data_IF_086118823624
#
_entry.id   IF_086118823624
#
_cell.length_a   1.000
_cell.length_b   1.000
_cell.length_c   1.000
_cell.angle_alpha   90.00
_cell.angle_beta   90.00
_cell.angle_gamma   90.00
#
_symmetry.space_group_name_H-M   'P 1'
#
loop_
_entity.id
_entity.type
_entity.pdbx_description
1 polymer ?
#
# COMPACT_ATOMS: atom_id res chain seq x y z
N UNK A 1 -22.01 20.86 -10.81
CA UNK A 1 -21.26 21.03 -9.94
C UNK A 1 -20.15 20.85 -9.32
N UNK A 2 -18.91 22.00 -9.27
CA UNK A 2 -18.07 21.78 -9.49
C UNK A 2 -17.47 22.04 -7.82
N UNK A 3 -17.06 20.91 -7.70
CA UNK A 3 -16.20 20.89 -6.09
C UNK A 3 -14.94 21.75 -6.05
N UNK A 4 -14.97 22.94 -5.99
CA UNK A 4 -13.27 23.87 -6.08
C UNK A 4 -13.00 23.06 -4.80
N UNK A 5 -11.93 22.28 -4.64
CA UNK A 5 -11.37 22.60 -3.30
C UNK A 5 -10.45 23.82 -3.28
N UNK A 6 -10.76 24.13 -1.68
CA UNK A 6 -10.19 25.39 -1.15
C UNK A 6 -9.25 25.30 -0.46
N UNK A 7 -8.19 26.13 -0.80
CA UNK A 7 -6.79 25.79 -0.38
C UNK A 7 -7.14 26.00 1.14
N UNK A 8 -6.59 25.39 2.43
CA UNK A 8 -6.58 25.73 3.47
C UNK A 8 -5.74 27.00 3.98
N UNK A 9 -6.11 28.19 4.44
CA UNK A 9 -5.70 29.46 4.81
C UNK A 9 -4.49 29.06 6.04
N UNK A 10 -4.67 27.52 6.64
CA UNK A 10 -3.52 27.37 7.55
C UNK A 10 -2.67 26.26 6.79
N UNK A 11 -2.50 26.17 5.68
CA UNK A 11 -1.52 25.37 4.81
C UNK A 11 -0.29 25.87 4.86
N UNK A 12 0.91 25.17 5.31
CA UNK A 12 2.25 25.29 5.43
C UNK A 12 2.64 25.01 4.46
N UNK A 13 3.00 25.81 3.25
CA UNK A 13 3.83 26.16 2.51
C UNK A 13 4.90 25.87 2.54
N UNK A 14 5.43 26.51 3.75
CA UNK A 14 7.30 26.08 3.36
C UNK A 14 7.08 24.61 3.94
N UNK A 15 7.24 24.17 3.20
CA UNK A 15 7.45 22.60 4.02
C UNK A 15 8.81 22.65 3.76
N UNK A 16 10.36 23.42 4.83
CA UNK A 16 11.38 23.18 4.80
C UNK A 16 11.37 21.75 4.59
N UNK A 17 12.78 21.35 3.42
CA UNK A 17 12.96 20.21 3.01
C UNK A 17 13.46 19.59 4.30
N UNK A 18 13.87 19.99 5.42
CA UNK A 18 14.75 19.49 6.49
C UNK A 18 13.39 19.50 7.40
N UNK A 19 11.88 18.91 7.07
CA UNK A 19 10.98 18.26 7.72
C UNK A 19 11.74 17.01 8.09
N UNK A 20 12.77 17.17 9.35
CA UNK A 20 13.32 15.56 9.25
C UNK A 20 12.00 14.22 9.65
N UNK A 21 12.19 13.46 9.28
CA UNK A 21 10.96 12.70 9.17
C UNK A 21 11.75 12.13 10.81
N UNK A 22 10.36 11.84 11.76
CA UNK A 22 10.70 11.75 12.97
C UNK A 22 11.29 10.91 13.20
N UNK A 23 12.18 10.52 14.01
CA UNK A 23 13.69 9.28 14.25
C UNK A 23 12.77 8.32 14.38
N UNK A 24 13.44 6.70 13.48
CA UNK A 24 12.53 5.40 14.37
C UNK A 24 12.50 5.37 15.84
N UNK A 25 11.60 5.09 16.45
CA UNK A 25 11.03 4.79 17.41
C UNK A 25 11.24 3.40 17.58
N UNK A 26 12.38 2.64 18.50
CA UNK A 26 12.47 1.48 19.02
C UNK A 26 11.41 1.11 19.79
N UNK A 27 10.36 0.50 19.56
CA UNK A 27 9.26 -0.38 20.33
C UNK A 27 8.90 -1.82 20.11
N UNK A 28 8.13 -2.47 20.65
CA UNK A 28 7.76 -3.78 20.87
C UNK A 28 7.86 -4.04 19.59
N UNK A 29 7.08 -3.36 18.65
CA UNK A 29 6.64 -3.73 17.45
C UNK A 29 7.19 -2.80 16.64
N UNK A 30 7.92 -2.87 15.39
CA UNK A 30 8.30 -1.68 14.23
C UNK A 30 7.41 -2.29 12.91
N UNK A 31 7.06 -1.20 12.08
CA UNK A 31 6.71 -1.76 11.09
C UNK A 31 6.96 -0.63 10.43
N UNK A 32 7.54 -1.47 8.82
CA UNK A 32 8.43 -0.23 8.07
C UNK A 32 7.68 -0.30 6.56
N UNK A 33 7.38 0.71 5.72
CA UNK A 33 6.64 0.39 4.30
C UNK A 33 8.03 1.14 3.16
N UNK A 34 8.57 0.37 2.49
CA UNK A 34 9.45 0.84 1.59
C UNK A 34 9.25 0.68 0.28
N UNK A 35 9.11 1.98 -0.32
CA UNK A 35 8.86 1.82 -1.57
C UNK A 35 10.27 1.48 -2.41
N UNK A 36 10.54 0.61 -3.38
CA UNK A 36 11.58 -0.30 -3.65
C UNK A 36 12.08 0.30 -5.04
N UNK A 37 10.53 0.42 -6.02
CA UNK A 37 11.16 1.06 -7.56
C UNK A 37 9.11 1.37 -7.90
N UNK A 38 9.74 2.23 -8.15
CA UNK A 38 8.46 3.37 -8.93
C UNK A 38 8.24 3.03 -10.44
N UNK A 39 7.21 3.43 -11.56
CA UNK A 39 7.47 3.38 -12.65
C UNK A 39 5.74 4.02 -12.40
N UNK A 40 5.41 4.60 -13.71
CA UNK A 40 4.52 5.55 -14.06
C UNK A 40 3.21 5.57 -13.62
N UNK A 41 2.40 3.93 -13.20
CA UNK A 41 1.26 4.28 -12.50
C UNK A 41 1.58 3.29 -11.48
N UNK A 42 2.23 2.53 -11.60
CA UNK A 42 2.36 1.44 -10.02
C UNK A 42 4.01 1.56 -9.63
N UNK A 43 4.34 0.62 -8.40
CA UNK A 43 5.49 1.09 -7.63
C UNK A 43 5.43 -0.67 -6.58
N UNK A 44 6.18 -0.94 -6.84
CA UNK A 44 6.79 -2.21 -5.68
C UNK A 44 6.96 -1.73 -4.19
N UNK A 45 6.36 -2.13 -3.20
CA UNK A 45 6.55 -1.77 -2.07
C UNK A 45 7.03 -2.95 -1.21
N UNK A 46 7.91 -2.67 -0.39
CA UNK A 46 7.59 -3.57 0.79
C UNK A 46 7.36 -3.22 2.20
N UNK A 47 6.86 -4.01 2.93
CA UNK A 47 6.87 -4.39 4.35
C UNK A 47 7.34 -5.26 5.37
N UNK A 48 8.03 -4.33 6.14
CA UNK A 48 9.05 -5.30 6.79
C UNK A 48 8.05 -5.07 8.40
N UNK A 49 7.63 -6.39 9.45
CA UNK A 49 7.37 -5.82 10.53
C UNK A 49 8.83 -6.76 11.45
N UNK A 50 9.22 -6.06 12.08
CA UNK A 50 10.29 -6.74 12.98
C UNK A 50 9.83 -6.09 14.58
N UNK A 51 9.34 -7.76 15.54
CA UNK A 51 9.34 -7.88 16.61
C UNK A 51 10.34 -7.92 17.30
N UNK A 52 10.68 -6.87 18.37
CA UNK A 52 11.33 -6.71 19.40
C UNK A 52 11.15 -7.62 20.39
N UNK A 53 9.60 -7.66 20.97
CA UNK A 53 9.35 -7.95 22.41
C UNK A 53 10.26 -9.86 22.81
N UNK A 54 10.49 -9.67 24.00
CA UNK A 54 11.53 -10.48 24.01
C UNK A 54 10.21 -11.94 24.84
N UNK A 55 9.47 -11.79 25.18
CA UNK A 55 8.42 -12.31 25.62
C UNK A 55 7.39 -13.08 24.50
N UNK A 56 6.92 -12.38 23.50
CA UNK A 56 5.63 -12.13 23.12
C UNK A 56 6.47 -12.53 21.52
N UNK A 57 5.89 -13.87 21.09
CA UNK A 57 5.73 -14.00 19.64
C UNK A 57 4.92 -13.39 18.51
N UNK A 58 5.32 -13.30 17.48
CA UNK A 58 4.13 -12.69 16.72
C UNK A 58 4.08 -13.73 15.74
N UNK A 59 2.61 -14.03 15.83
CA UNK A 59 2.37 -14.52 15.02
C UNK A 59 0.45 -14.32 14.47
N UNK A 60 0.47 -15.02 13.05
CA UNK A 60 -1.00 -14.41 12.24
C UNK A 60 -1.13 -13.38 12.75
N UNK A 61 -0.38 -12.70 12.85
CA UNK A 61 -0.94 -11.08 12.28
C UNK A 61 -1.53 -10.64 11.37
N UNK A 62 -2.53 -9.54 11.76
CA UNK A 62 -3.70 -8.74 10.67
C UNK A 62 -3.20 -7.39 10.47
N UNK A 63 -2.47 -6.98 9.54
CA UNK A 63 -2.28 -5.66 8.70
C UNK A 63 -3.00 -4.98 8.19
N UNK A 64 -3.75 -3.68 8.41
CA UNK A 64 -4.57 -3.26 7.88
C UNK A 64 -4.22 -1.67 8.03
N UNK A 65 -4.46 -1.19 7.06
CA UNK A 65 -4.17 0.65 6.66
C UNK A 65 -5.03 1.39 5.27
N UNK A 66 -5.41 2.61 5.56
CA UNK A 66 -5.84 3.44 4.30
C UNK A 66 -4.65 3.41 3.64
N UNK A 67 -5.22 3.26 2.32
CA UNK A 67 -4.57 3.68 0.79
C UNK A 67 -4.77 5.36 0.78
N UNK A 68 -4.07 5.49 0.37
CA UNK A 68 -4.37 7.13 -0.35
C UNK A 68 -4.53 7.06 -1.44
N UNK A 69 -5.05 7.84 -2.06
CA UNK A 69 -4.98 8.65 -3.35
C UNK A 69 -5.62 6.96 -4.35
N UNK A 70 -6.78 6.51 -3.71
CA UNK A 70 -6.98 5.21 -5.16
C UNK A 70 -6.72 4.53 -5.30
N UNK A 71 -5.15 4.10 -4.68
CA UNK A 71 -4.11 2.82 -5.11
C UNK A 71 -4.53 1.80 -4.47
N UNK A 72 -4.37 1.20 -4.97
CA UNK A 72 -4.85 -0.99 -5.14
C UNK A 72 -3.41 -1.81 -5.26
N UNK A 73 -4.33 -3.57 -4.68
CA UNK A 73 -2.79 -4.46 -4.57
C UNK A 73 -3.25 -4.99 -5.97
N UNK A 74 -2.49 -5.08 -6.69
CA UNK A 74 -2.57 -6.03 -8.06
C UNK A 74 -1.78 -7.24 -7.82
N UNK A 75 -0.40 -7.18 -6.80
CA UNK A 75 0.31 -8.56 -6.17
C UNK A 75 0.68 -8.78 -5.62
N UNK A 76 0.76 -10.07 -4.40
CA UNK A 76 1.26 -9.83 -3.04
C UNK A 76 2.25 -11.10 -2.93
N UNK A 77 3.64 -11.05 -2.41
CA UNK A 77 4.33 -11.94 -1.81
C UNK A 77 4.63 -12.26 -0.33
N UNK A 78 4.68 -12.67 0.34
CA UNK A 78 5.39 -13.16 1.83
C UNK A 78 3.79 -12.80 2.91
N UNK A 79 2.44 -12.48 2.44
CA UNK A 79 1.60 -12.60 3.18
C UNK A 79 0.40 -12.65 2.13
N UNK A 80 -0.78 -12.66 2.32
CA UNK A 80 -2.13 -13.14 1.56
C UNK A 80 -3.31 -11.77 2.04
N UNK A 81 -4.14 -11.88 1.34
CA UNK A 81 -5.72 -10.81 1.43
C UNK A 81 -6.41 -11.73 2.19
N UNK A 82 -7.10 -11.19 3.11
CA UNK A 82 -8.52 -12.22 3.92
C UNK A 82 -9.47 -12.19 2.69
N UNK A 83 -9.40 -11.47 1.94
CA UNK A 83 -10.54 -11.29 0.87
C UNK A 83 -9.68 -10.91 -0.02
N UNK A 84 -10.00 -11.72 -1.40
CA UNK A 84 -9.51 -11.35 -2.86
C UNK A 84 -10.72 -11.11 -3.35
N UNK A 85 -11.11 -9.39 -4.25
CA UNK A 85 -12.19 -9.46 -4.82
C UNK A 85 -12.11 -8.20 -6.26
N UNK A 86 -12.10 -8.40 -6.93
CA UNK A 86 -12.08 -7.78 -8.12
C UNK A 86 -13.04 -6.58 -8.88
N UNK A 87 -14.16 -7.10 -8.43
CA UNK A 87 -15.61 -6.10 -8.82
C UNK A 87 -15.52 -4.72 -7.94
N UNK A 88 -14.83 -4.78 -6.87
CA UNK A 88 -14.42 -3.23 -6.39
C UNK A 88 -13.37 -2.32 -7.12
N UNK A 89 -12.89 -2.91 -8.27
CA UNK A 89 -12.29 -2.64 -9.08
C UNK A 89 -12.76 -2.55 -10.52
N UNK A 90 -13.56 -3.32 -10.72
CA UNK A 90 -13.82 -3.02 -12.36
C UNK A 90 -14.86 -2.00 -12.52
N UNK A 91 -16.31 -1.89 -10.96
CA UNK A 91 -16.78 -1.49 -10.82
C UNK A 91 -16.71 -0.06 -10.12
N UNK A 92 -15.36 0.30 -10.25
CA UNK A 92 -14.81 1.16 -8.74
C UNK A 92 -14.37 2.57 -9.66
N UNK A 93 -14.34 3.78 -8.98
CA UNK A 93 -13.57 5.13 -9.33
C UNK A 93 -12.46 4.93 -10.42
N UNK A 94 -11.44 3.64 -9.60
CA UNK A 94 -10.42 3.75 -10.39
C UNK A 94 -10.39 3.28 -11.98
N UNK A 95 -11.74 2.18 -11.95
CA UNK A 95 -11.83 1.90 -13.46
C UNK A 95 -12.30 3.75 -14.19
N UNK A 96 -12.78 4.17 -13.81
CA UNK A 96 -13.61 5.51 -14.17
C UNK A 96 -12.24 6.62 -14.67
N UNK A 97 -11.40 6.42 -14.13
CA UNK A 97 -10.06 7.28 -14.16
C UNK A 97 -9.54 7.01 -15.54
N UNK A 98 -9.33 8.27 -16.31
CA UNK A 98 -8.19 8.32 -16.97
C UNK A 98 -6.55 7.60 -17.15
N UNK A 99 -6.39 8.00 -15.72
CA UNK A 99 -5.40 7.24 -15.40
C UNK A 99 -4.78 5.25 -15.59
N UNK A 100 -6.07 4.91 -15.78
CA UNK A 100 -5.69 3.31 -15.88
C UNK A 100 -6.53 2.80 -16.72
N UNK A 101 -7.09 3.59 -18.03
CA UNK A 101 -7.87 3.19 -19.32
C UNK A 101 -6.94 2.00 -19.84
N UNK A 102 -5.95 1.84 -19.75
CA UNK A 102 -5.31 0.37 -20.55
C UNK A 102 -5.23 -0.21 -19.99
N UNK A 103 -5.61 -0.27 -17.88
CA UNK A 103 -5.21 -1.22 -17.36
C UNK A 103 -5.96 -2.64 -17.15
N UNK A 104 -5.42 -3.52 -17.31
CA UNK A 104 -6.25 -4.72 -17.15
C UNK A 104 -6.74 -4.80 -15.78
N UNK A 105 -8.00 -4.76 -15.14
CA UNK A 105 -8.39 -5.24 -13.67
C UNK A 105 -8.50 -6.32 -13.52
N UNK A 106 -8.76 -7.27 -14.57
CA UNK A 106 -9.15 -8.68 -14.35
C UNK A 106 -7.99 -9.42 -13.35
N UNK A 107 -6.63 -8.52 -13.19
CA UNK A 107 -5.60 -9.52 -12.69
C UNK A 107 -5.22 -8.60 -11.61
N UNK A 108 -6.03 -8.11 -11.08
CA UNK A 108 -6.18 -7.23 -9.81
C UNK A 108 -6.57 -8.30 -8.73
N UNK A 109 -6.22 -7.90 -7.23
CA UNK A 109 -6.42 -8.91 -6.14
C UNK A 109 -7.94 -7.90 -5.38
N UNK A 110 -7.48 -6.69 -5.32
CA UNK A 110 -7.99 -5.93 -4.39
C UNK A 110 -8.41 -4.56 -4.48
N UNK A 111 -9.26 -3.37 -4.53
CA UNK A 111 -9.09 -2.70 -5.16
C UNK A 111 -9.91 -1.73 -3.28
N UNK A 112 -10.13 -2.35 -2.46
CA UNK A 112 -10.84 -2.02 -1.37
C UNK A 112 -9.58 -1.07 -0.67
N UNK A 113 -9.84 0.20 -0.27
CA UNK A 113 -8.96 1.05 0.23
C UNK A 113 -8.21 0.48 1.72
N UNK A 114 -9.29 -0.26 3.07
CA UNK A 114 -8.71 -0.80 3.63
C UNK A 114 -8.47 -2.12 3.90
N UNK A 115 -7.49 -2.85 2.85
CA UNK A 115 -8.09 -3.98 2.89
C UNK A 115 -7.08 -4.94 4.29
N UNK A 116 -7.30 -6.19 4.31
CA UNK A 116 -6.59 -6.94 5.70
C UNK A 116 -6.12 -7.88 5.24
N UNK A 117 -4.49 -7.39 5.40
CA UNK A 117 -3.37 -8.46 4.65
C UNK A 117 -3.09 -9.20 6.13
N UNK A 118 -2.64 -10.78 5.98
CA UNK A 118 -2.97 -11.78 6.87
C UNK A 118 -1.15 -12.46 6.63
N UNK A 119 -0.97 -12.95 7.65
CA UNK A 119 0.49 -13.54 8.10
C UNK A 119 0.64 -14.82 7.01
N UNK A 120 1.42 -15.33 6.23
CA UNK A 120 1.70 -16.62 5.78
C UNK A 120 1.61 -17.54 6.03
N UNK A 121 0.40 -18.34 6.78
CA UNK A 121 0.99 -19.96 7.77
C UNK A 121 2.14 -20.75 7.18
N UNK A 122 2.93 -21.04 8.58
CA UNK A 122 4.20 -22.15 7.80
C UNK A 122 3.65 -23.46 7.12
N UNK A 123 2.75 -23.96 6.82
CA UNK A 123 2.12 -24.53 6.03
C UNK A 123 2.18 -24.10 4.52
N UNK A 124 2.48 -22.67 4.24
CA UNK A 124 2.66 -22.42 3.07
C UNK A 124 3.55 -21.71 2.62
N UNK A 125 5.05 -21.91 3.57
CA UNK A 125 6.75 -21.74 3.75
C UNK A 125 7.59 -22.44 2.25
N UNK A 126 6.69 -23.36 1.58
CA UNK A 126 7.56 -23.92 0.34
C UNK A 126 6.37 -23.64 -0.80
N UNK A 127 5.76 -22.81 -0.84
CA UNK A 127 4.76 -22.18 -1.90
C UNK A 127 5.45 -21.36 -2.60
N UNK A 128 6.65 -21.56 -3.52
CA UNK A 128 6.96 -20.10 -5.03
C UNK A 128 6.27 -19.28 -5.13
N UNK A 129 4.76 -19.79 -5.18
CA UNK A 129 3.75 -18.39 -5.55
C UNK A 129 3.52 -17.42 -4.57
N UNK A 130 3.86 -17.92 -3.27
CA UNK A 130 3.87 -16.72 -2.09
C UNK A 130 5.13 -16.43 -1.73
N UNK A 131 6.24 -17.15 -1.80
CA UNK A 131 7.29 -16.99 -1.10
C UNK A 131 8.44 -15.71 -2.09
N UNK A 132 8.37 -14.76 -1.65
CA UNK A 132 9.42 -13.38 -1.86
C UNK A 132 9.04 -12.83 -0.77
N UNK A 133 10.51 -12.01 -0.44
CA UNK A 133 10.51 -10.98 0.04
C UNK A 133 8.83 -9.98 -0.13
N UNK A 134 8.17 -9.86 0.93
CA UNK A 134 7.07 -8.92 0.64
C UNK A 134 6.91 -8.25 0.12
N UNK A 135 6.80 -8.28 -1.08
CA UNK A 135 6.66 -7.34 -2.50
C UNK A 135 4.93 -7.43 -2.72
N UNK A 136 4.27 -5.93 -2.43
CA UNK A 136 3.20 -5.55 -2.95
C UNK A 136 3.45 -5.20 -4.02
N UNK A 137 2.82 -5.16 -5.30
CA UNK A 137 2.90 -4.30 -6.76
C UNK A 137 1.47 -3.51 -6.12
N UNK A 138 1.48 -2.22 -6.51
CA UNK A 138 0.95 -1.47 -6.35
C UNK A 138 0.88 -0.40 -6.91
N UNK A 139 -0.88 0.02 -7.40
CA UNK A 139 -0.85 0.86 -8.71
C UNK A 139 -1.14 1.84 -8.03
N UNK A 140 -0.63 3.24 -7.87
CA UNK A 140 -0.77 4.68 -7.48
C UNK A 140 -0.51 5.56 -9.06
N UNK A 141 -1.43 6.85 -8.44
CA UNK A 141 -1.10 7.82 -9.18
C UNK A 141 -0.25 9.10 -8.14
N UNK A 142 0.87 8.82 -8.79
CA UNK A 142 2.10 10.16 -8.57
C UNK A 142 2.08 11.55 -9.16
N UNK A 143 1.07 11.73 -9.59
CA UNK A 143 0.53 12.93 -10.31
C UNK A 143 0.77 14.15 -9.33
N UNK A 144 0.75 13.89 -8.22
CA UNK A 144 0.94 15.01 -7.05
C UNK A 144 2.75 15.69 -6.85
N UNK A 145 3.19 15.19 -8.20
CA UNK A 145 5.09 15.84 -8.55
C UNK A 145 4.81 15.85 -10.02
N UNK A 146 4.07 17.16 -10.25
CA UNK A 146 4.58 18.22 -11.00
C UNK A 146 4.52 19.47 -10.79
N UNK A 147 4.67 20.47 -10.10
CA UNK A 147 4.08 21.22 -10.16
C UNK A 147 5.61 22.45 -10.83
N UNK A 148 5.33 22.88 -12.03
CA UNK A 148 6.08 23.67 -12.38
C UNK A 148 6.60 24.80 -12.11
#
# INVERSE_FOLDING_TARGET
MSICCIVDSNTRTNITLGEEFSPLQQGDLTIMYDVLMTYDINYFARVTISNHNPFGRLDNWKLSWEWMQGEFITSMRGAYLDVVNTGGCIFGTQAETDAYRDFDFSKVLICDPRPTILDLPPSMANDSAKISHDSANKIGNDNAKTLN
#
